data_IF_707321307120
#
_entry.id   IF_707321307120
#
_cell.length_a   1.000
_cell.length_b   1.000
_cell.length_c   1.000
_cell.angle_alpha   90.00
_cell.angle_beta   90.00
_cell.angle_gamma   90.00
#
_symmetry.space_group_name_H-M   'P 1'
#
loop_
_entity.id
_entity.type
_entity.pdbx_description
1 polymer ?
#
# COMPACT_ATOMS: atom_id res chain seq x y z
N UNK A 1 -2.72 3.64 -24.66
CA UNK A 1 -2.31 3.85 -23.57
C UNK A 1 -2.52 2.57 -22.11
N UNK A 2 -1.76 1.65 -22.30
CA UNK A 2 -1.74 1.16 -21.26
C UNK A 2 -1.46 1.36 -19.77
N UNK A 3 -1.92 2.04 -18.92
CA UNK A 3 -1.15 2.46 -18.38
C UNK A 3 -1.26 1.36 -16.98
N UNK A 4 0.10 0.69 -16.88
CA UNK A 4 0.73 -0.39 -16.07
C UNK A 4 0.50 0.44 -14.75
N UNK A 5 -0.22 0.89 -14.31
CA UNK A 5 -0.56 0.97 -12.74
C UNK A 5 0.32 0.33 -11.70
N UNK A 6 1.28 0.95 -11.72
CA UNK A 6 2.28 0.28 -10.59
C UNK A 6 1.44 0.09 -9.70
N UNK A 7 1.22 -1.38 -9.07
CA UNK A 7 0.06 -1.72 -8.06
C UNK A 7 0.31 -1.30 -6.80
N UNK A 8 1.96 -1.15 -6.40
CA UNK A 8 2.38 -1.32 -5.47
C UNK A 8 2.55 0.50 -4.99
N UNK A 9 1.97 1.44 -5.92
CA UNK A 9 1.22 2.79 -5.20
C UNK A 9 0.40 2.85 -4.76
N UNK A 10 -0.58 1.88 -4.63
CA UNK A 10 -2.09 1.66 -4.41
C UNK A 10 -2.24 1.44 -2.66
N UNK A 11 -1.26 0.48 -1.85
CA UNK A 11 -1.26 -0.26 -0.92
C UNK A 11 -0.39 0.74 0.17
N UNK A 12 -1.04 1.54 1.03
CA UNK A 12 -0.24 2.91 1.79
C UNK A 12 -1.25 2.29 3.04
N UNK A 13 -0.40 2.57 4.81
CA UNK A 13 -0.84 2.09 5.57
C UNK A 13 -1.86 3.54 6.02
N UNK A 14 -2.86 3.05 6.32
CA UNK A 14 -3.72 3.99 6.63
C UNK A 14 -3.64 5.15 8.00
N UNK A 15 -2.71 4.65 8.80
CA UNK A 15 -2.08 5.32 10.02
C UNK A 15 -0.73 6.17 9.39
N UNK A 16 0.28 5.76 9.00
CA UNK A 16 1.82 6.00 8.53
C UNK A 16 2.05 6.48 7.24
N UNK A 17 0.77 6.36 6.39
CA UNK A 17 0.95 6.63 5.04
C UNK A 17 1.86 6.09 4.34
N UNK A 18 2.90 5.12 4.61
CA UNK A 18 4.06 4.75 4.09
C UNK A 18 3.27 3.57 3.59
N UNK A 19 4.04 3.35 1.73
CA UNK A 19 3.71 2.46 0.98
C UNK A 19 4.56 0.88 1.32
N UNK A 20 4.01 -0.01 0.95
CA UNK A 20 4.42 -1.43 0.76
C UNK A 20 5.59 -1.32 0.98
N UNK A 21 6.91 -0.57 -0.32
CA UNK A 21 8.14 -0.20 -0.45
C UNK A 21 9.29 0.15 0.73
N UNK A 22 8.26 1.07 1.46
CA UNK A 22 8.69 1.66 2.50
C UNK A 22 8.65 1.02 3.73
N UNK A 23 8.06 -0.21 3.87
CA UNK A 23 7.80 -1.00 5.20
C UNK A 23 8.03 -2.21 5.09
N UNK A 24 8.51 -3.32 6.39
CA UNK A 24 8.88 -4.40 5.92
C UNK A 24 7.44 -5.18 6.01
N UNK A 25 6.93 -4.88 6.37
CA UNK A 25 5.46 -5.37 6.60
C UNK A 25 4.25 -4.80 6.12
N UNK A 26 3.35 -4.87 5.24
CA UNK A 26 2.01 -4.33 5.29
C UNK A 26 1.21 -4.95 5.56
N UNK A 27 -0.21 -5.14 6.17
CA UNK A 27 -1.38 -5.74 6.20
C UNK A 27 -2.53 -5.52 6.13
N UNK A 28 -2.93 -6.24 5.12
CA UNK A 28 -4.49 -5.85 4.52
C UNK A 28 -5.42 -6.82 5.80
N UNK A 29 -6.04 -5.61 6.23
CA UNK A 29 -7.73 -6.09 7.08
C UNK A 29 -9.10 -5.74 6.15
N UNK A 30 -9.88 -5.67 6.59
CA UNK A 30 -11.25 -5.32 6.01
C UNK A 30 -11.06 -3.82 5.73
N UNK A 31 -10.82 -2.90 4.62
CA UNK A 31 -10.67 -1.71 4.50
C UNK A 31 -9.64 -1.13 5.24
N UNK A 32 -8.97 -1.86 5.76
CA UNK A 32 -7.65 -0.90 5.98
C UNK A 32 -6.35 -1.69 5.80
N UNK A 33 -4.98 -1.16 5.90
CA UNK A 33 -3.98 -1.10 5.92
C UNK A 33 -2.93 -0.50 6.92
N UNK A 34 -2.55 -1.71 7.10
CA UNK A 34 -1.37 -1.75 8.25
C UNK A 34 0.31 -1.81 7.99
N UNK A 35 0.86 -0.60 8.36
CA UNK A 35 1.80 -0.75 8.41
C UNK A 35 2.37 -1.42 9.78
#
# INVERSE_FOLDING_TARGET
MASMQESGELLKCSFCGKSQKQVRKLIAGPGVYIC
#
